data_IF_322697515918
#
_entry.id   IF_322697515918
#
_cell.length_a   1.000
_cell.length_b   1.000
_cell.length_c   1.000
_cell.angle_alpha   90.00
_cell.angle_beta   90.00
_cell.angle_gamma   90.00
#
_symmetry.space_group_name_H-M   'P 1'
#
loop_
_entity.id
_entity.type
_entity.pdbx_description
1 polymer ?
#
# COMPACT_ATOMS: atom_id res chain seq x y z
N UNK A 1 14.95 -6.46 1.29
CA UNK A 1 14.25 -5.35 2.07
C UNK A 1 12.65 -5.66 2.70
N UNK A 2 11.98 -5.01 3.52
CA UNK A 2 11.19 -5.31 4.24
C UNK A 2 10.26 -3.44 3.99
N UNK A 3 9.01 -4.11 3.66
CA UNK A 3 7.64 -2.93 3.55
C UNK A 3 6.91 -3.18 4.13
N UNK A 4 6.54 -2.07 5.11
CA UNK A 4 5.12 -2.50 5.82
C UNK A 4 4.24 -0.75 5.48
N UNK A 5 2.84 -1.62 5.05
CA UNK A 5 2.10 -0.56 4.90
C UNK A 5 0.78 -1.01 6.04
N UNK A 6 -0.20 0.22 5.69
CA UNK A 6 -1.32 0.59 6.55
C UNK A 6 -2.07 0.62 5.72
N UNK A 7 -3.27 0.31 6.29
CA UNK A 7 -4.49 1.22 5.35
C UNK A 7 -6.00 1.16 6.39
N UNK A 8 -6.66 1.85 6.23
CA UNK A 8 -7.90 1.98 7.26
C UNK A 8 -8.07 3.82 7.67
N UNK A 9 -9.42 3.72 8.19
CA UNK A 9 -9.89 5.18 8.18
C UNK A 9 -9.63 5.83 9.72
N UNK A 10 -8.82 5.43 9.92
CA UNK A 10 -8.53 5.53 11.76
C UNK A 10 -7.02 6.19 12.03
N UNK A 11 -6.93 6.85 12.54
CA UNK A 11 -5.33 7.04 13.36
C UNK A 11 -4.90 5.88 14.07
N UNK A 12 -3.83 5.47 14.04
CA UNK A 12 -2.98 4.32 14.79
C UNK A 12 -1.95 4.74 15.33
N UNK A 13 -1.61 5.50 16.30
CA UNK A 13 -0.32 6.05 17.33
C UNK A 13 0.26 5.14 17.61
N UNK A 14 -0.24 4.22 18.37
CA UNK A 14 0.50 3.35 19.24
C UNK A 14 1.73 1.95 18.60
N UNK A 15 0.76 1.83 17.18
CA UNK A 15 1.36 0.83 16.58
C UNK A 15 2.13 1.40 15.59
N UNK A 16 1.48 3.16 14.90
CA UNK A 16 3.18 3.45 14.33
C UNK A 16 4.34 3.95 15.19
N UNK A 17 3.99 4.45 16.79
CA UNK A 17 5.41 4.91 17.29
C UNK A 17 6.19 3.49 17.92
N UNK A 18 5.30 2.49 17.88
CA UNK A 18 5.88 1.21 17.33
C UNK A 18 7.38 0.55 16.84
N UNK A 19 7.06 1.06 15.66
CA UNK A 19 7.53 0.94 13.61
C UNK A 19 8.37 2.56 14.20
N UNK A 20 8.08 3.45 14.59
CA UNK A 20 9.09 4.30 14.45
C UNK A 20 10.38 3.70 15.71
N UNK A 21 10.07 3.87 16.66
CA UNK A 21 10.50 2.79 17.81
C UNK A 21 12.16 1.87 17.24
N UNK A 22 11.59 1.28 15.92
CA UNK A 22 12.43 0.21 15.22
C UNK A 22 12.90 0.78 13.81
N UNK A 23 13.13 2.17 13.64
CA UNK A 23 13.33 2.53 12.30
C UNK A 23 12.55 1.95 11.12
N UNK A 24 11.91 1.60 11.14
CA UNK A 24 10.54 0.86 10.26
C UNK A 24 9.65 2.07 9.62
N UNK A 25 10.17 2.55 8.62
CA UNK A 25 9.09 3.74 7.51
C UNK A 25 7.64 2.63 7.05
N UNK A 26 6.93 3.86 7.63
CA UNK A 26 5.30 3.16 6.88
C UNK A 26 4.82 3.93 6.05
N UNK A 27 4.18 3.17 4.68
CA UNK A 27 3.80 3.49 3.84
C UNK A 27 1.91 3.41 4.20
N UNK A 28 1.05 4.83 3.76
CA UNK A 28 -0.08 4.58 4.23
C UNK A 28 -0.94 4.58 3.27
N UNK A 29 -1.78 3.66 3.69
CA UNK A 29 -2.58 3.63 1.97
C UNK A 29 -3.83 4.34 1.89
N UNK A 30 -4.01 5.37 1.43
CA UNK A 30 -5.34 6.66 1.44
C UNK A 30 -5.99 6.24 0.20
N UNK A 31 -7.51 6.71 0.43
CA UNK A 31 -8.48 6.65 -0.28
C UNK A 31 -8.79 7.74 0.13
N UNK A 32 -8.75 9.17 -0.94
CA UNK A 32 -9.17 10.28 -0.33
C UNK A 32 -10.78 10.48 -0.32
N UNK A 33 -11.51 10.09 -1.12
CA UNK A 33 -13.11 10.06 -0.73
C UNK A 33 -13.59 9.81 0.35
N UNK A 34 -12.63 9.32 1.00
CA UNK A 34 -13.47 8.76 2.65
C UNK A 34 -12.09 8.82 3.58
N UNK A 35 -11.75 9.24 3.36
CA UNK A 35 -10.55 10.01 4.27
C UNK A 35 -10.67 10.61 5.73
N UNK A 36 -10.87 10.69 6.29
CA UNK A 36 -11.29 11.53 8.00
C UNK A 36 -10.25 12.56 7.54
N UNK A 37 -10.67 13.63 8.08
CA UNK A 37 -9.87 14.96 8.29
C UNK A 37 -8.34 15.00 9.49
N UNK A 38 -8.77 14.19 10.12
CA UNK A 38 -8.30 13.59 11.28
C UNK A 38 -6.95 13.20 10.78
N UNK A 39 -6.96 11.95 10.25
CA UNK A 39 -6.23 10.91 9.42
C UNK A 39 -5.62 11.96 8.69
N UNK A 40 -6.34 12.77 7.58
CA UNK A 40 -5.19 13.31 6.47
C UNK A 40 -4.27 14.46 7.44
N UNK A 41 -4.69 14.95 8.61
CA UNK A 41 -3.82 15.95 8.95
C UNK A 41 -2.95 15.12 9.80
N UNK A 42 -2.96 14.05 10.61
CA UNK A 42 -2.00 13.62 11.13
C UNK A 42 -1.31 13.08 9.86
N UNK A 43 -1.13 12.37 9.08
CA UNK A 43 -0.93 11.91 7.81
C UNK A 43 0.62 12.92 7.48
N UNK A 44 -0.04 14.13 7.03
CA UNK A 44 0.60 15.35 6.51
C UNK A 44 1.47 15.73 7.45
N UNK A 45 1.32 15.58 9.04
CA UNK A 45 2.47 16.02 10.09
C UNK A 45 3.45 15.53 10.39
N UNK A 46 3.02 14.22 9.78
CA UNK A 46 4.31 13.17 10.22
C UNK A 46 5.04 13.02 8.63
N UNK A 47 4.55 13.41 7.93
CA UNK A 47 5.75 13.00 6.65
C UNK A 47 5.87 11.90 6.17
N UNK A 48 4.98 10.70 6.56
CA UNK A 48 5.34 9.20 6.21
C UNK A 48 4.84 9.51 4.44
N UNK A 49 5.50 8.13 4.22
CA UNK A 49 5.30 7.38 3.00
C UNK A 49 3.74 7.59 2.25
N UNK A 50 3.24 7.22 1.20
CA UNK A 50 1.76 7.67 0.80
C UNK A 50 1.96 6.98 -0.59
N UNK A 51 0.41 5.95 -0.50
CA UNK A 51 0.40 5.25 -1.82
C UNK A 51 -1.36 5.85 -2.05
N UNK A 52 -1.60 6.37 -3.27
CA UNK A 52 -3.00 6.10 -3.55
C UNK A 52 -3.70 4.32 -3.59
N UNK A 53 -4.71 4.10 -2.81
CA UNK A 53 -5.34 2.82 -2.54
C UNK A 53 -6.79 2.96 -3.63
N UNK A 54 -6.84 3.49 -4.52
CA UNK A 54 -8.55 3.82 -5.18
C UNK A 54 -9.05 4.78 -4.78
N UNK A 55 -10.41 4.88 -5.15
CA UNK A 55 -10.94 6.22 -4.96
C UNK A 55 -12.12 6.13 -3.78
N UNK A 56 -12.73 5.43 -3.94
CA UNK A 56 -13.80 5.35 -2.39
C UNK A 56 -14.59 3.55 -1.84
N UNK A 57 -13.73 2.62 -3.19
CA UNK A 57 -14.55 1.44 -2.79
C UNK A 57 -15.70 1.52 -3.18
N UNK A 58 -16.42 2.35 -3.43
CA UNK A 58 -17.99 1.98 -3.64
C UNK A 58 -18.10 1.42 -5.00
N UNK A 59 -17.43 2.15 -5.94
CA UNK A 59 -17.47 1.61 -7.59
C UNK A 59 -17.60 0.24 -7.64
N UNK A 60 -18.79 -0.17 -8.79
CA UNK A 60 -19.01 -1.87 -8.97
C UNK A 60 -18.03 -1.14 -10.40
N UNK A 61 -17.35 -2.47 -10.42
CA UNK A 61 -16.49 -3.11 -11.29
C UNK A 61 -17.76 -3.40 -12.57
N UNK A 62 -17.74 -3.20 -13.78
CA UNK A 62 -18.21 -3.61 -14.90
C UNK A 62 -18.06 -5.10 -15.33
N UNK A 63 -18.54 -6.15 -14.44
CA UNK A 63 -18.05 -7.53 -14.60
C UNK A 63 -18.29 -8.18 -13.61
N UNK A 64 -18.52 -9.73 -13.69
CA UNK A 64 -18.92 -10.45 -12.87
C UNK A 64 -17.61 -10.94 -12.07
N UNK A 65 -17.68 -10.83 -10.62
CA UNK A 65 -16.98 -11.93 -10.01
C UNK A 65 -16.53 -11.21 -8.99
N UNK A 66 -15.87 -10.32 -8.76
CA UNK A 66 -14.28 -9.89 -7.50
C UNK A 66 -14.93 -8.93 -6.45
N UNK A 67 -16.43 -8.49 -6.37
CA UNK A 67 -16.87 -8.10 -5.11
C UNK A 67 -16.81 -6.78 -5.19
N UNK A 68 -16.85 -5.56 -4.12
CA UNK A 68 -16.77 -4.29 -4.42
C UNK A 68 -15.47 -3.60 -4.20
N UNK A 69 -14.50 -4.48 -3.80
CA UNK A 69 -13.21 -4.32 -3.49
C UNK A 69 -12.11 -4.15 -4.36
N UNK A 70 -12.66 -5.06 -5.68
CA UNK A 70 -11.64 -5.48 -6.74
C UNK A 70 -12.12 -4.03 -7.63
N UNK A 71 -12.03 -2.72 -7.18
CA UNK A 71 -12.00 -1.50 -7.83
C UNK A 71 -11.21 -1.39 -9.20
N UNK A 72 -10.21 -2.05 -9.15
CA UNK A 72 -9.46 -1.52 -10.29
C UNK A 72 -9.13 -2.57 -11.29
N UNK A 73 -9.96 -3.86 -10.89
CA UNK A 73 -9.41 -5.79 -11.48
C UNK A 73 -9.48 -5.90 -12.61
N UNK A 74 -10.62 -5.06 -13.03
CA UNK A 74 -10.95 -5.16 -14.66
C UNK A 74 -11.73 -3.83 -15.23
N UNK A 75 -10.87 -2.73 -14.69
CA UNK A 75 -11.59 -1.45 -15.51
C UNK A 75 -10.86 -1.62 -17.24
N UNK A 76 -11.45 -1.02 -17.83
CA UNK A 76 -10.99 -0.37 -18.93
C UNK A 76 -9.93 0.96 -18.87
N UNK A 77 -8.98 1.54 -19.65
CA UNK A 77 -7.77 2.10 -19.39
C UNK A 77 -8.81 3.09 -19.66
N UNK A 78 -9.53 3.86 -20.18
CA UNK A 78 -10.22 5.04 -20.11
C UNK A 78 -10.93 5.32 -18.48
N UNK A 79 -11.73 4.55 -18.24
CA UNK A 79 -12.43 4.32 -17.45
C UNK A 79 -11.28 4.38 -15.72
N UNK A 80 -10.07 3.26 -15.64
CA UNK A 80 -9.27 3.62 -14.76
C UNK A 80 -8.50 4.99 -14.65
N UNK A 81 -8.22 5.26 -15.92
CA UNK A 81 -7.86 6.80 -16.02
C UNK A 81 -8.17 7.84 -15.53
N UNK A 82 -10.01 8.31 -15.36
CA UNK A 82 -10.58 8.66 -15.00
C UNK A 82 -11.06 8.83 -13.57
N UNK A 83 -10.84 7.54 -12.83
CA UNK A 83 -10.47 7.39 -11.39
C UNK A 83 -9.42 7.40 -10.41
N UNK A 84 -8.43 7.70 -11.23
CA UNK A 84 -6.72 7.71 -11.20
C UNK A 84 -7.30 9.67 -11.10
N UNK A 85 -7.54 10.21 -11.90
CA UNK A 85 -7.49 11.56 -12.16
C UNK A 85 -8.41 12.18 -10.84
N UNK A 86 -9.74 11.30 -10.66
CA UNK A 86 -10.68 11.74 -9.59
C UNK A 86 -9.83 11.64 -7.98
N UNK A 87 -9.53 10.80 -7.97
CA UNK A 87 -8.67 10.36 -6.89
C UNK A 87 -7.60 11.13 -6.61
N UNK A 88 -6.55 11.52 -7.45
CA UNK A 88 -5.81 12.33 -7.28
C UNK A 88 -5.71 13.97 -6.90
N UNK A 89 -6.82 14.12 -7.84
CA UNK A 89 -7.74 15.72 -7.76
C UNK A 89 -8.27 15.40 -6.02
N UNK A 90 -8.58 14.51 -5.51
CA UNK A 90 -9.08 14.25 -4.16
C UNK A 90 -7.89 14.26 -3.33
N UNK A 91 -6.56 13.53 -3.15
CA UNK A 91 -5.61 13.98 -2.76
C UNK A 91 -5.36 15.35 -2.62
N UNK A 92 -5.13 16.27 -3.63
CA UNK A 92 -4.48 16.98 -4.01
C UNK A 92 -5.31 18.52 -3.30
N UNK A 93 -6.95 18.19 -3.14
CA UNK A 93 -7.16 19.08 -2.66
C UNK A 93 -7.37 19.29 -1.01
N UNK A 94 -6.74 18.01 -0.33
CA UNK A 94 -6.59 17.80 0.75
C UNK A 94 -4.76 17.90 1.56
N UNK A 95 -4.47 18.41 0.41
CA UNK A 95 -3.13 18.85 0.55
C UNK A 95 -1.85 17.74 0.62
N UNK A 96 -2.58 16.59 -0.46
CA UNK A 96 -1.33 14.85 -0.23
C UNK A 96 -0.96 14.66 -1.56
N UNK A 97 0.38 14.20 -1.91
CA UNK A 97 0.40 13.93 -3.29
C UNK A 97 1.28 12.71 -3.16
N UNK A 98 1.43 12.05 -4.42
CA UNK A 98 1.60 10.46 -4.48
C UNK A 98 2.20 10.21 -5.61
N UNK A 99 3.33 9.73 -6.13
CA UNK A 99 3.70 8.80 -7.32
C UNK A 99 3.19 7.16 -6.66
N UNK A 100 2.96 7.11 -5.92
CA UNK A 100 2.93 5.51 -5.52
C UNK A 100 1.25 5.03 -5.50
N UNK A 101 1.19 3.71 -6.51
CA UNK A 101 -0.57 3.67 -6.61
C UNK A 101 -0.59 1.87 -5.88
N UNK A 102 -1.07 1.76 -5.12
CA UNK A 102 -1.49 0.42 -4.63
C UNK A 102 -3.12 0.29 -4.81
N UNK A 103 -3.27 -0.59 -5.90
CA UNK A 103 -4.97 -0.91 -6.18
C UNK A 103 -5.66 -1.46 -5.36
N UNK A 104 -7.03 -1.64 -5.13
CA UNK A 104 -7.59 -1.95 -4.04
C UNK A 104 -7.26 -3.85 -4.07
N UNK A 105 -7.48 -4.48 -2.75
CA UNK A 105 -7.01 -6.21 -3.17
C UNK A 105 -5.58 -6.06 -3.72
N UNK A 106 -4.93 -5.19 -4.12
CA UNK A 106 -3.10 -5.60 -5.01
C UNK A 106 -4.02 -5.59 -6.48
N UNK A 107 -4.69 -5.71 -7.16
CA UNK A 107 -5.45 -6.21 -8.49
C UNK A 107 -5.51 -4.52 -9.20
N UNK A 108 -4.87 -5.33 -10.51
CA UNK A 108 -5.07 -4.13 -11.60
C UNK A 108 -5.21 -4.93 -13.25
N UNK A 109 -6.32 -4.48 -13.77
CA UNK A 109 -5.95 -4.36 -15.13
C UNK A 109 -5.04 -4.22 -15.91
N UNK A 110 -4.88 -4.71 -17.04
CA UNK A 110 -3.74 -4.30 -17.74
C UNK A 110 -4.49 -2.69 -18.19
N UNK A 111 -5.54 -2.26 -18.57
CA UNK A 111 -6.08 -1.22 -18.90
C UNK A 111 -5.78 0.09 -17.61
N UNK A 112 -5.48 -0.31 -16.17
CA UNK A 112 -5.31 0.24 -14.92
C UNK A 112 -3.85 0.59 -15.14
N UNK A 113 -2.89 -0.75 -15.55
CA UNK A 113 -1.79 -0.67 -15.28
C UNK A 113 -1.21 0.62 -16.35
N UNK A 114 -1.89 0.76 -18.05
CA UNK A 114 -1.41 1.80 -18.70
C UNK A 114 -1.88 2.76 -18.44
N UNK A 115 -3.10 3.27 -17.73
CA UNK A 115 -3.84 4.29 -16.91
C UNK A 115 -2.61 4.53 -15.79
N UNK A 116 -2.31 4.07 -15.28
CA UNK A 116 -1.53 4.67 -13.91
C UNK A 116 0.06 5.15 -14.78
N UNK A 117 0.76 4.18 -15.96
CA UNK A 117 1.51 4.99 -16.39
C UNK A 117 1.20 6.40 -16.65
N UNK A 118 0.30 6.43 -17.78
CA UNK A 118 -0.33 7.76 -18.68
C UNK A 118 -0.68 8.81 -17.29
N UNK A 119 -0.86 8.30 -16.50
CA UNK A 119 -1.04 9.11 -14.69
C UNK A 119 -0.03 9.57 -14.48
N UNK A 120 0.87 9.36 -14.73
CA UNK A 120 2.62 9.55 -14.32
C UNK A 120 2.41 8.72 -12.46
N UNK A 121 2.47 7.66 -12.08
CA UNK A 121 2.56 6.93 -11.76
C UNK A 121 3.83 6.32 -11.22
N UNK A 122 4.82 6.33 -10.84
CA UNK A 122 5.98 5.63 -10.63
C UNK A 122 6.58 4.11 -10.35
N UNK A 123 5.50 3.98 -9.15
CA UNK A 123 5.26 2.57 -8.65
C UNK A 123 3.88 2.62 -8.76
N UNK A 124 3.60 0.99 -9.25
CA UNK A 124 2.48 0.30 -8.84
C UNK A 124 2.54 -0.89 -7.73
N UNK A 125 2.46 -0.94 -6.83
CA UNK A 125 2.22 -2.41 -6.17
C UNK A 125 1.19 -3.32 -6.05
N UNK A 126 1.02 -4.44 -6.66
CA UNK A 126 0.21 -5.35 -7.30
C UNK A 126 0.87 -6.76 -6.14
N UNK A 127 -0.45 -7.68 -6.38
CA UNK A 127 -0.36 -9.31 -5.93
C UNK A 127 0.99 -10.06 -5.91
N UNK A 128 1.51 -9.47 -7.48
CA UNK A 128 3.02 -10.05 -7.65
C UNK A 128 4.43 -9.28 -7.50
N UNK A 129 4.17 -8.29 -6.96
CA UNK A 129 5.24 -7.94 -6.69
C UNK A 129 5.04 -5.99 -6.84
N UNK A 130 6.02 -5.24 -6.69
CA UNK A 130 5.82 -3.93 -7.01
C UNK A 130 7.42 -3.60 -8.18
N UNK A 131 6.09 -2.78 -9.02
CA UNK A 131 6.90 -2.39 -10.56
C UNK A 131 7.05 -0.66 -10.22
N UNK A 132 8.10 -0.96 -10.84
CA UNK A 132 8.56 0.41 -11.18
C UNK A 132 8.11 0.83 -12.54
N UNK A 133 7.25 1.68 -13.21
CA UNK A 133 6.77 2.05 -13.87
C UNK A 133 7.44 2.66 -14.74
N UNK A 134 9.06 3.27 -14.53
CA UNK A 134 9.47 4.12 -15.45
C UNK A 134 10.82 3.25 -16.00
N UNK A 135 11.13 2.68 -14.71
CA UNK A 135 11.98 1.73 -15.36
C UNK A 135 11.84 0.24 -15.87
N UNK A 136 10.12 -0.16 -16.14
CA UNK A 136 10.04 -1.03 -16.27
C UNK A 136 10.04 -2.23 -15.00
N UNK A 137 11.04 -2.16 -14.27
CA UNK A 137 11.71 -3.32 -12.88
C UNK A 137 10.59 -3.43 -12.34
N UNK A 138 10.63 -4.76 -11.83
CA UNK A 138 9.67 -5.58 -10.93
C UNK A 138 10.64 -6.38 -10.12
N UNK A 139 10.30 -5.95 -8.64
CA UNK A 139 10.40 -6.89 -7.22
C UNK A 139 9.48 -7.62 -6.96
N UNK A 140 9.83 -8.64 -7.35
CA UNK A 140 8.32 -9.95 -7.14
C UNK A 140 7.95 -9.84 -5.39
N UNK A 141 7.40 -9.84 -5.15
CA UNK A 141 7.05 -9.48 -3.43
C UNK A 141 5.08 -9.91 -3.22
N UNK A 142 5.30 -10.73 -2.67
CA UNK A 142 3.76 -11.26 -2.06
C UNK A 142 3.21 -10.71 -0.93
N UNK A 143 2.45 -10.06 -0.86
CA UNK A 143 1.70 -9.35 0.50
C UNK A 143 1.24 -10.09 1.74
N UNK A 144 1.86 -10.04 2.68
CA UNK A 144 1.13 -10.83 4.00
C UNK A 144 1.07 -10.12 4.76
N UNK A 145 -0.62 -10.68 4.77
CA UNK A 145 -1.92 -9.74 5.86
C UNK A 145 -0.83 -9.85 7.22
N UNK A 146 -1.47 -9.19 8.00
CA UNK A 146 -1.63 -9.42 9.48
C UNK A 146 -1.35 -10.53 10.17
N UNK A 147 -2.49 -10.92 9.61
CA UNK A 147 -3.09 -12.46 10.08
C UNK A 147 -1.69 -13.44 9.39
N UNK A 148 -1.04 -13.95 8.30
CA UNK A 148 -0.11 -14.43 7.78
C UNK A 148 1.28 -13.86 8.02
N UNK A 149 1.43 -12.61 8.65
CA UNK A 149 2.76 -12.22 8.39
C UNK A 149 4.14 -13.17 9.57
N UNK A 150 3.36 -13.48 11.01
CA UNK A 150 4.43 -14.56 11.68
C UNK A 150 4.71 -15.99 11.10
N UNK A 151 4.43 -16.42 10.10
CA UNK A 151 4.53 -17.66 9.32
C UNK A 151 5.03 -17.33 8.02
N UNK A 152 4.46 -16.15 7.56
CA UNK A 152 5.03 -15.87 5.77
C UNK A 152 6.12 -15.43 5.76
N UNK A 153 6.76 -14.62 6.64
CA UNK A 153 8.43 -13.78 7.07
C UNK A 153 9.49 -14.53 6.99
N UNK A 154 8.76 -15.86 7.99
CA UNK A 154 10.02 -16.96 7.89
C UNK A 154 10.05 -17.61 6.38
N UNK A 155 8.93 -18.09 5.84
CA UNK A 155 9.04 -18.57 4.25
C UNK A 155 9.61 -17.56 3.11
N UNK A 156 9.39 -16.29 3.40
CA UNK A 156 10.30 -15.69 2.32
C UNK A 156 11.91 -15.20 2.70
N UNK A 157 11.56 -15.38 4.06
CA UNK A 157 13.29 -15.09 4.32
C UNK A 157 13.96 -16.45 4.05
N UNK A 158 13.95 -17.17 3.90
CA UNK A 158 13.97 -18.31 3.69
C UNK A 158 14.60 -18.66 1.98
N UNK A 159 13.83 -18.16 1.27
CA UNK A 159 13.71 -17.77 0.15
C UNK A 159 14.44 -16.35 -1.00
N UNK A 160 15.15 -15.45 0.18
CA UNK A 160 16.13 -14.18 0.34
C UNK A 160 15.09 -13.22 -0.27
N UNK A 161 13.92 -13.79 -0.36
CA UNK A 161 13.35 -12.45 -0.89
C UNK A 161 12.63 -11.63 -0.33
N UNK A 162 12.30 -10.23 -0.77
CA UNK A 162 11.45 -9.19 0.28
C UNK A 162 10.42 -9.59 0.54
N UNK A 163 10.21 -8.74 1.93
CA UNK A 163 9.36 -8.72 3.20
C UNK A 163 8.15 -7.72 2.96
N UNK A 164 6.81 -8.07 2.59
CA UNK A 164 6.01 -6.86 2.36
C UNK A 164 4.48 -7.41 3.31
N UNK A 165 4.39 -6.58 3.94
CA UNK A 165 3.92 -6.46 5.58
C UNK A 165 2.43 -5.36 5.04
N UNK A 166 1.08 -6.29 5.13
CA UNK A 166 0.06 -5.08 4.87
C UNK A 166 -0.89 -5.20 6.32
N UNK A 167 -1.09 -4.51 6.43
CA UNK A 167 -2.03 -4.34 7.91
C UNK A 167 -3.13 -3.31 7.98
N UNK A 168 -4.46 -3.78 8.01
CA UNK A 168 -5.48 -2.88 8.00
C UNK A 168 -5.65 -2.57 9.64
N UNK A 169 -6.14 -1.18 9.79
CA UNK A 169 -6.34 -0.44 11.21
C UNK A 169 -7.46 -1.64 12.21
N UNK A 170 -8.44 -2.35 11.30
CA UNK A 170 -9.30 -3.19 11.91
C UNK A 170 -8.86 -4.28 12.82
N UNK A 171 -7.55 -4.72 12.14
CA UNK A 171 -6.78 -5.91 12.21
C UNK A 171 -5.71 -5.74 13.79
N UNK A 172 -5.76 -4.90 13.95
CA UNK A 172 -5.31 -4.09 15.27
C UNK A 172 -5.73 -3.99 16.39
N UNK A 173 -7.29 -4.11 16.42
CA UNK A 173 -8.36 -3.97 17.10
C UNK A 173 -8.97 -5.75 17.59
N UNK A 174 -7.77 -6.39 17.23
CA UNK A 174 -8.15 -7.79 17.83
C UNK A 174 -6.91 -8.26 18.70
N UNK A 175 -6.84 -8.51 20.03
CA UNK A 175 -6.35 -8.92 20.78
C UNK A 175 -4.62 -9.87 21.01
N UNK A 176 -3.92 -9.34 20.79
CA UNK A 176 -2.19 -9.80 20.44
C UNK A 176 -1.93 -10.09 18.95
N UNK A 177 -2.73 -9.10 18.46
CA UNK A 177 -2.29 -8.55 16.68
C UNK A 177 -1.57 -7.91 16.56
N UNK A 178 -1.52 -7.06 17.28
CA UNK A 178 -0.16 -5.89 17.24
C UNK A 178 1.10 -6.64 17.24
N UNK A 179 1.01 -7.11 18.76
CA UNK A 179 2.45 -7.89 19.09
C UNK A 179 2.60 -9.13 18.21
N UNK A 180 2.02 -9.73 17.57
CA UNK A 180 2.12 -10.70 16.35
C UNK A 180 2.83 -10.42 15.29
N UNK A 181 2.03 -8.92 14.43
CA UNK A 181 2.83 -8.73 13.39
C UNK A 181 4.27 -7.37 13.72
N UNK A 182 4.03 -7.06 14.94
CA UNK A 182 5.69 -6.77 15.39
C UNK A 182 7.04 -7.49 15.24
N UNK A 183 5.98 -9.00 16.44
CA UNK A 183 7.14 -9.82 16.22
C UNK A 183 7.51 -10.71 14.75
N UNK A 184 6.92 -9.96 13.60
CA UNK A 184 6.73 -10.83 12.43
C UNK A 184 8.04 -9.72 11.87
N UNK A 185 8.05 -8.36 12.17
CA UNK A 185 8.67 -7.07 12.01
C UNK A 185 9.75 -7.35 12.36
N UNK A 186 10.28 -7.67 13.65
CA UNK A 186 11.19 -7.74 14.21
C UNK A 186 12.57 -8.82 14.08
N UNK A 187 11.70 -10.26 13.07
CA UNK A 187 12.32 -11.00 13.04
C UNK A 187 12.58 -10.77 11.05
N UNK A 188 11.96 -10.13 10.49
CA UNK A 188 12.24 -9.46 9.60
C UNK A 188 14.18 -8.38 9.36
N UNK A 189 13.63 -7.75 10.11
CA UNK A 189 14.46 -6.53 10.83
C UNK A 189 15.80 -7.67 10.85
N UNK A 190 16.24 -8.39 11.64
CA UNK A 190 17.25 -9.20 11.98
C UNK A 190 17.51 -9.73 10.40
N UNK A 191 17.60 -9.73 9.05
CA UNK A 191 17.78 -9.91 8.02
C UNK A 191 18.02 -9.29 6.90
N UNK A 192 16.95 -8.07 6.48
CA UNK A 192 16.55 -7.19 5.65
C UNK A 192 16.03 -5.79 5.83
N UNK A 193 16.49 -4.77 5.41
CA UNK A 193 16.43 -3.47 5.63
C UNK A 193 14.99 -2.67 4.75
N UNK A 194 14.82 -2.16 5.99
CA UNK A 194 13.09 -1.72 5.93
C UNK A 194 13.31 -0.29 4.75
N UNK A 195 12.14 0.00 3.92
CA UNK A 195 11.83 0.79 2.80
C UNK A 195 10.22 1.08 2.90
N UNK A 196 10.16 1.94 2.11
CA UNK A 196 9.03 2.17 1.65
C UNK A 196 8.26 1.61 0.15
N UNK A 197 7.33 1.91 0.22
CA UNK A 197 7.17 2.14 -1.87
C UNK A 197 7.90 2.89 -2.51
N UNK A 198 7.28 4.02 -2.29
CA UNK A 198 8.17 5.17 -3.22
C UNK A 198 9.89 5.38 -2.51
N UNK A 199 10.13 4.71 -1.23
CA UNK A 199 12.01 5.09 -0.99
C UNK A 199 12.25 3.97 -1.78
N UNK A 200 11.69 2.97 -2.63
CA UNK A 200 12.41 2.31 -3.06
C UNK A 200 13.02 2.70 -4.72
N UNK A 201 12.00 3.17 -5.28
CA UNK A 201 11.77 4.29 -6.80
C UNK A 201 12.60 5.10 -6.51
N UNK A 202 12.99 5.33 -5.45
CA UNK A 202 13.83 6.71 -5.59
C UNK A 202 15.25 6.23 -5.32
N UNK A 203 15.98 5.30 -5.14
CA UNK A 203 16.83 4.56 -5.07
C UNK A 203 17.65 3.95 -6.11
N UNK A 204 16.56 3.64 -6.93
CA UNK A 204 17.02 3.14 -8.27
C UNK A 204 16.97 3.94 -9.39
N UNK A 205 17.23 5.46 -8.70
CA UNK A 205 17.40 6.52 -10.31
C UNK A 205 18.42 7.28 -9.71
#
# INVERSE_FOLDING_TARGET
MLYVSLSGGVVQEAFVAALDARGVPLTHLLRPADAPAELVAWIRARGDDLALHGYDHATRPLGHGRGRKGEFASLPHHEAALRLTAARRALTAVGLWTDVFVPPRWLASDGTVAAAVEQGFRVLAVESGIHDLHSGAVVPARVLGARSAPLGVAWVLRRGGPVRIHVRAKDLRRPGRTDSVLAAIDTALGHVTPTTYGGQARRAA
#
